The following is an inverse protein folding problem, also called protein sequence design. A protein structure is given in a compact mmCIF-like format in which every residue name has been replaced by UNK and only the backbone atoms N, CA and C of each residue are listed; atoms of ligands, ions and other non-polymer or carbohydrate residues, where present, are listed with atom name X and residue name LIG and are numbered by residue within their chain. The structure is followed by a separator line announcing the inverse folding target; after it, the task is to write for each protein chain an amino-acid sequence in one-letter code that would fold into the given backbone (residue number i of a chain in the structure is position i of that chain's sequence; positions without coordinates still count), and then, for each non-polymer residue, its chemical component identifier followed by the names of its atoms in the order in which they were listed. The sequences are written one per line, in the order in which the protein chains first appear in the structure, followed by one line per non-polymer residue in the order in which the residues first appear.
data_IF_323952034839
#
_entry.id   IF_323952034839
#
_cell.length_a   1.000
_cell.length_b   1.000
_cell.length_c   1.000
_cell.angle_alpha   90.00
_cell.angle_beta   90.00
_cell.angle_gamma   90.00
#
_symmetry.space_group_name_H-M   'P 1'
#
loop_
_entity.id
_entity.type
_entity.pdbx_description
1 polymer ?
#
# COMPACT_ATOMS: atom_id res chain seq x y z
N UNK A 1 -8.91 -30.46 19.51
CA UNK A 1 -9.12 -29.81 18.03
C UNK A 1 -10.24 -28.16 19.13
N UNK A 2 -10.84 -28.70 19.84
CA UNK A 2 -11.96 -27.55 20.29
C UNK A 2 -11.29 -25.87 20.92
N UNK A 3 -9.95 -26.16 21.24
CA UNK A 3 -9.09 -24.80 22.04
C UNK A 3 -8.79 -24.05 21.36
N UNK A 4 -8.60 -24.31 20.12
CA UNK A 4 -7.50 -23.45 19.41
C UNK A 4 -8.39 -22.43 18.61
N UNK A 5 -9.33 -22.89 18.57
CA UNK A 5 -10.95 -21.90 17.78
C UNK A 5 -11.18 -20.67 18.53
N UNK A 6 -11.09 -21.15 20.06
CA UNK A 6 -11.61 -20.24 20.87
C UNK A 6 -10.55 -19.03 21.34
N UNK A 7 -9.28 -19.22 21.03
CA UNK A 7 -8.21 -18.62 21.39
C UNK A 7 -8.30 -17.04 20.32
N UNK A 8 -8.74 -17.87 18.97
CA UNK A 8 -8.48 -17.07 17.58
C UNK A 8 -9.98 -16.01 17.54
N UNK A 9 -10.82 -16.21 18.27
CA UNK A 9 -12.04 -15.53 18.26
C UNK A 9 -12.03 -14.71 18.82
N UNK A 10 -11.09 -14.85 20.29
CA UNK A 10 -10.93 -13.21 21.15
C UNK A 10 -9.44 -13.00 20.87
N UNK A 11 -8.40 -12.83 19.71
CA UNK A 11 -7.60 -12.02 19.23
C UNK A 11 -8.71 -11.30 18.10
N UNK A 12 -9.43 -11.99 17.35
CA UNK A 12 -10.03 -11.12 16.46
C UNK A 12 -10.73 -9.90 17.24
N UNK A 13 -11.63 -10.27 17.86
CA UNK A 13 -11.58 -8.86 19.26
C UNK A 13 -11.16 -7.73 19.55
N UNK A 14 -9.65 -7.89 19.67
CA UNK A 14 -8.76 -7.17 20.54
C UNK A 14 -7.99 -6.42 19.70
N UNK A 15 -7.59 -6.80 18.34
CA UNK A 15 -6.60 -6.28 17.27
C UNK A 15 -7.82 -5.63 16.39
N UNK A 16 -8.04 -4.53 15.85
CA UNK A 16 -8.91 -4.48 14.46
C UNK A 16 -7.80 -4.74 13.54
N UNK A 17 -7.43 -5.84 12.58
CA UNK A 17 -6.76 -5.71 11.65
C UNK A 17 -5.46 -7.06 11.79
N UNK A 18 -6.23 -8.12 12.78
CA UNK A 18 -5.42 -9.02 13.43
C UNK A 18 -5.79 -10.30 12.39
N UNK A 19 -6.23 -10.02 11.39
CA UNK A 19 -6.78 -11.30 10.61
C UNK A 19 -5.84 -10.49 9.55
N UNK A 20 -5.26 -9.29 8.93
CA UNK A 20 -4.55 -9.14 7.65
C UNK A 20 -2.99 -9.31 8.19
N UNK A 21 -2.67 -8.84 9.71
CA UNK A 21 -1.51 -10.04 10.31
C UNK A 21 -0.93 -11.10 10.19
N UNK A 22 -2.01 -12.14 10.36
CA UNK A 22 -1.61 -13.44 10.11
C UNK A 22 -1.33 -13.83 8.54
N UNK A 23 -2.78 -13.00 7.91
CA UNK A 23 -2.42 -13.41 6.77
C UNK A 23 -1.21 -12.80 5.57
N UNK A 24 -0.84 -11.76 6.01
CA UNK A 24 0.82 -11.29 5.85
C UNK A 24 1.80 -12.73 6.39
N UNK A 25 1.89 -13.16 7.58
CA UNK A 25 2.82 -14.21 7.95
C UNK A 25 2.42 -15.46 7.60
N UNK A 26 1.34 -15.98 6.69
CA UNK A 26 0.85 -16.65 5.82
C UNK A 26 1.42 -16.72 4.99
N UNK A 27 1.22 -15.91 4.06
CA UNK A 27 2.34 -14.75 2.45
C UNK A 27 3.23 -15.47 2.84
N UNK A 28 4.18 -15.04 3.98
CA UNK A 28 5.52 -14.79 4.04
C UNK A 28 5.94 -15.96 4.37
N UNK A 29 5.40 -16.96 4.71
CA UNK A 29 5.76 -18.46 5.30
C UNK A 29 5.49 -19.20 3.36
N UNK A 30 4.52 -19.04 2.75
CA UNK A 30 3.77 -20.04 1.41
C UNK A 30 4.61 -19.04 0.04
N UNK A 31 5.38 -17.92 0.24
CA UNK A 31 6.27 -17.51 -0.38
C UNK A 31 7.77 -18.06 -0.09
N UNK A 32 8.11 -18.31 1.26
CA UNK A 32 9.29 -18.99 1.56
C UNK A 32 9.54 -20.88 1.10
N UNK A 33 7.85 -20.66 1.21
CA UNK A 33 7.93 -22.55 0.45
C UNK A 33 8.07 -22.53 -1.31
N UNK A 34 8.00 -21.76 -1.67
CA UNK A 34 7.98 -21.50 -3.28
C UNK A 34 9.76 -21.15 -3.47
N UNK A 35 10.30 -21.43 -2.83
CA UNK A 35 11.50 -21.29 -3.09
C UNK A 35 12.45 -22.24 -2.27
N UNK A 36 11.91 -23.26 -2.38
CA UNK A 36 12.60 -24.46 -1.99
C UNK A 36 12.91 -25.58 -3.08
N UNK A 37 13.60 -25.19 -3.81
CA UNK A 37 14.71 -26.20 -4.29
C UNK A 37 16.40 -26.16 -3.55
N UNK A 38 16.10 -25.12 -2.20
CA UNK A 38 17.05 -25.07 -1.65
C UNK A 38 16.70 -25.87 -0.17
N UNK A 39 17.39 -26.66 0.63
CA UNK A 39 17.21 -27.70 1.74
C UNK A 39 17.33 -26.33 2.75
N UNK A 40 16.38 -26.04 3.49
CA UNK A 40 15.90 -25.88 4.77
C UNK A 40 14.84 -25.97 5.03
N UNK A 41 15.77 -26.62 6.86
CA UNK A 41 15.01 -27.51 7.02
C UNK A 41 13.68 -27.34 7.81
N UNK A 42 12.62 -27.71 7.68
CA UNK A 42 11.44 -27.14 8.11
C UNK A 42 10.78 -27.01 9.46
N UNK A 43 11.46 -27.95 9.98
CA UNK A 43 11.81 -27.64 11.66
C UNK A 43 12.13 -25.87 12.41
N UNK A 44 12.72 -25.45 11.56
CA UNK A 44 13.40 -23.76 12.21
C UNK A 44 12.22 -23.12 12.28
N UNK A 45 11.21 -22.69 10.96
CA UNK A 45 10.31 -21.77 10.97
C UNK A 45 8.76 -22.25 12.03
N UNK A 46 8.69 -23.64 11.83
CA UNK A 46 7.62 -24.17 12.73
C UNK A 46 8.03 -24.13 14.30
N UNK A 47 9.05 -24.03 14.59
CA UNK A 47 9.45 -24.07 15.80
C UNK A 47 9.41 -21.93 16.24
N UNK A 48 9.79 -21.36 14.74
CA UNK A 48 9.81 -19.80 15.34
C UNK A 48 7.90 -19.61 15.92
N UNK A 49 6.71 -20.02 14.57
CA UNK A 49 5.66 -19.81 14.93
C UNK A 49 4.81 -20.34 16.00
N UNK A 50 5.57 -21.18 16.55
CA UNK A 50 4.93 -22.27 17.67
C UNK A 50 5.95 -21.40 19.03
N UNK A 51 6.77 -20.53 18.96
CA UNK A 51 7.60 -19.66 20.09
C UNK A 51 6.40 -18.58 20.20
N UNK A 52 5.96 -18.05 18.74
CA UNK A 52 5.51 -16.82 18.85
C UNK A 52 4.05 -17.06 19.47
N UNK A 53 3.46 -18.41 19.17
CA UNK A 53 2.32 -18.32 19.32
C UNK A 53 2.13 -18.76 20.88
N UNK A 54 3.06 -19.00 21.49
CA UNK A 54 2.83 -19.63 22.81
C UNK A 54 3.36 -18.37 23.89
N UNK A 55 3.81 -17.41 23.07
CA UNK A 55 4.16 -16.25 24.04
C UNK A 55 3.44 -14.86 24.32
N UNK A 56 2.09 -15.25 23.41
CA UNK A 56 1.28 -14.07 23.48
C UNK A 56 0.05 -14.66 24.20
N UNK A 57 0.61 -14.86 25.69
CA UNK A 57 -0.27 -15.01 26.59
C UNK A 57 -0.50 -13.77 27.43
N UNK A 58 -1.58 -12.81 27.31
CA UNK A 58 -2.48 -11.71 28.12
C UNK A 58 -1.59 -11.50 29.46
N UNK A 59 -1.03 -11.82 30.22
CA UNK A 59 -0.40 -11.20 31.41
C UNK A 59 0.27 -10.94 31.84
N UNK A 60 0.97 -10.44 30.96
CA UNK A 60 2.11 -9.80 31.30
C UNK A 60 2.81 -8.91 30.37
N UNK A 61 3.60 -7.55 30.90
CA UNK A 61 4.32 -6.43 29.78
C UNK A 61 5.22 -7.04 29.31
N UNK A 62 4.65 -7.15 27.82
CA UNK A 62 6.22 -7.83 26.93
C UNK A 62 7.30 -6.96 26.68
N UNK A 63 8.45 -6.76 27.32
CA UNK A 63 9.20 -6.55 26.82
C UNK A 63 10.40 -6.62 25.71
N UNK A 64 10.03 -6.01 24.66
CA UNK A 64 10.72 -6.11 23.68
C UNK A 64 12.67 -6.42 23.65
N UNK A 65 12.89 -5.38 24.33
CA UNK A 65 14.42 -5.16 24.95
C UNK A 65 14.72 -6.99 25.60
N UNK A 66 13.73 -7.54 26.88
CA UNK A 66 14.63 -8.86 27.18
C UNK A 66 14.19 -9.97 25.91
N UNK A 67 13.74 -9.97 24.90
CA UNK A 67 13.83 -10.62 23.70
C UNK A 67 14.93 -10.60 22.91
N UNK A 68 15.50 -9.27 23.05
CA UNK A 68 16.55 -9.05 21.55
C UNK A 68 17.94 -9.57 22.88
N UNK A 69 17.81 -9.14 24.33
CA UNK A 69 19.31 -9.51 25.17
C UNK A 69 19.46 -10.71 24.81
N UNK A 70 18.14 -11.71 24.99
CA UNK A 70 18.36 -13.01 24.97
C UNK A 70 19.31 -13.68 23.49
N UNK A 71 19.05 -12.89 22.82
CA UNK A 71 19.47 -13.29 21.59
C UNK A 71 20.80 -12.85 20.97
N UNK A 72 21.49 -12.00 21.74
CA UNK A 72 23.14 -11.31 21.61
C UNK A 72 23.03 -10.25 20.83
N UNK A 73 21.84 -9.89 20.40
CA UNK A 73 21.61 -8.46 19.52
C UNK A 73 22.27 -7.66 20.44
N UNK A 74 23.67 -7.09 20.48
CA UNK A 74 23.52 -5.55 20.89
C UNK A 74 23.02 -4.64 21.05
N UNK A 75 22.97 -3.66 22.28
CA UNK A 75 21.83 -2.80 22.29
C UNK A 75 21.16 -2.52 21.37
N UNK A 76 19.67 -2.68 21.88
CA UNK A 76 18.90 -1.82 20.72
C UNK A 76 19.08 -0.55 21.04
N UNK A 77 19.26 0.32 19.94
CA UNK A 77 19.28 1.82 20.00
C UNK A 77 18.45 2.70 21.02
N UNK A 78 18.85 3.39 21.92
CA UNK A 78 18.47 4.12 22.42
C UNK A 78 17.22 5.01 22.01
N UNK A 79 15.58 4.59 22.28
CA UNK A 79 14.55 5.53 22.06
C UNK A 79 15.01 6.66 22.34
N UNK A 80 15.70 7.35 21.16
CA UNK A 80 15.45 8.94 21.73
C UNK A 80 14.29 9.58 22.04
N UNK A 81 14.77 10.08 23.32
CA UNK A 81 13.48 10.93 23.46
C UNK A 81 12.83 11.54 22.51
N UNK A 82 11.75 11.55 21.95
CA UNK A 82 10.99 12.06 20.82
C UNK A 82 11.26 13.90 21.56
N UNK A 83 11.81 14.85 20.58
CA UNK A 83 11.36 16.03 21.19
C UNK A 83 10.26 16.46 21.21
N UNK A 84 9.67 17.00 21.98
CA UNK A 84 8.28 17.95 21.69
C UNK A 84 8.29 18.10 20.95
N UNK A 85 7.34 17.66 19.77
CA UNK A 85 6.85 18.30 18.33
C UNK A 85 6.43 19.93 18.87
N UNK A 86 7.32 20.79 17.71
CA UNK A 86 6.83 22.67 18.00
C UNK A 86 5.53 22.92 17.97
N UNK A 87 5.10 24.06 18.29
CA UNK A 87 3.54 24.61 18.58
C UNK A 87 3.06 23.58 17.11
N UNK A 88 1.59 23.72 17.51
CA UNK A 88 0.81 23.59 16.62
C UNK A 88 0.74 24.14 14.69
N UNK A 89 1.40 25.46 14.98
CA UNK A 89 1.30 26.46 14.16
C UNK A 89 2.45 25.94 12.88
N UNK A 90 3.74 24.77 12.62
CA UNK A 90 4.50 24.19 11.93
C UNK A 90 4.29 22.48 12.08
N UNK A 91 3.72 22.46 11.31
CA UNK A 91 3.83 20.73 11.14
C UNK A 91 3.19 20.31 9.55
N UNK A 92 4.47 20.58 8.65
CA UNK A 92 4.38 20.47 7.41
C UNK A 92 3.23 18.57 6.84
N UNK A 93 3.64 17.96 8.11
CA UNK A 93 3.23 16.85 8.05
C UNK A 93 1.73 16.21 8.35
N UNK A 94 1.25 16.81 9.08
CA UNK A 94 0.30 17.05 10.07
C UNK A 94 -1.04 18.19 9.01
N UNK A 95 -0.61 18.79 7.76
CA UNK A 95 -0.61 19.52 6.50
C UNK A 95 -0.72 18.41 5.80
N UNK A 96 0.14 17.95 4.92
CA UNK A 96 0.16 17.10 3.85
C UNK A 96 -1.18 16.22 4.12
N UNK A 97 -1.21 15.80 5.55
CA UNK A 97 -1.95 14.65 5.69
C UNK A 97 -4.01 15.28 5.67
N UNK A 98 -3.75 16.61 6.32
CA UNK A 98 -5.25 16.83 5.90
C UNK A 98 -5.29 17.13 4.29
N UNK A 99 -4.51 17.95 4.00
CA UNK A 99 -4.65 18.09 2.61
C UNK A 99 -4.86 17.10 1.39
N UNK A 100 -4.26 15.82 1.94
CA UNK A 100 -4.25 14.61 0.87
C UNK A 100 -5.72 13.47 1.15
N UNK A 101 -6.24 14.22 2.30
CA UNK A 101 -7.52 13.71 2.67
C UNK A 101 -8.81 15.03 2.27
N UNK A 102 -8.48 16.27 1.87
CA UNK A 102 -9.53 17.19 1.12
C UNK A 102 -10.31 16.40 0.38
N UNK A 103 -11.47 16.19 0.68
CA UNK A 103 -12.81 16.04 0.11
C UNK A 103 -12.74 16.92 -1.57
N UNK A 104 -12.25 17.62 -1.93
CA UNK A 104 -12.40 17.88 -3.48
C UNK A 104 -11.27 17.90 -3.81
N UNK A 105 -10.06 17.00 -2.93
CA UNK A 105 -8.95 16.57 -4.00
C UNK A 105 -9.90 15.60 -5.10
N UNK A 106 -8.67 16.04 -6.67
CA UNK A 106 -9.10 15.01 -7.37
C UNK A 106 -9.06 13.42 -7.70
N UNK A 107 -9.75 12.97 -7.62
CA UNK A 107 -9.59 11.66 -7.45
C UNK A 107 -8.96 10.90 -8.31
N UNK A 108 -8.60 9.32 -8.43
CA UNK A 108 -8.15 8.47 -9.74
C UNK A 108 -9.04 8.84 -10.87
N UNK A 109 -10.59 8.89 -10.96
CA UNK A 109 -10.93 8.72 -12.25
C UNK A 109 -10.68 9.84 -13.01
N UNK A 110 -10.69 11.31 -12.17
CA UNK A 110 -10.14 12.70 -12.63
C UNK A 110 -9.18 12.46 -13.62
N UNK A 111 -7.75 11.75 -13.24
CA UNK A 111 -6.60 11.17 -13.72
C UNK A 111 -6.51 10.42 -14.87
N UNK A 112 -7.57 9.48 -15.06
CA UNK A 112 -7.82 8.89 -15.98
C UNK A 112 -8.41 9.39 -17.15
N UNK A 113 -9.49 10.37 -16.77
CA UNK A 113 -9.86 10.96 -17.67
C UNK A 113 -9.58 12.03 -18.06
N UNK A 114 -8.17 12.57 -17.33
CA UNK A 114 -7.14 13.19 -18.08
C UNK A 114 -6.22 12.93 -18.76
N UNK A 115 -5.35 11.49 -18.50
CA UNK A 115 -4.40 11.47 -19.87
C UNK A 115 -4.92 10.03 -20.39
N UNK A 116 -5.59 9.38 -20.22
CA UNK A 116 -6.26 8.18 -20.50
C UNK A 116 -7.12 8.26 -21.91
N UNK A 117 -6.74 8.40 -22.83
CA UNK A 117 -7.60 8.18 -24.23
C UNK A 117 -8.31 6.81 -24.64
N UNK A 118 -9.58 6.45 -24.61
CA UNK A 118 -10.47 5.90 -24.81
C UNK A 118 -10.51 4.37 -23.97
N UNK A 119 -10.39 4.95 -22.53
CA UNK A 119 -10.27 4.41 -21.69
C UNK A 119 -11.66 3.59 -21.55
N UNK A 120 -11.56 2.05 -21.27
CA UNK A 120 -12.37 1.28 -21.15
C UNK A 120 -12.15 0.26 -20.13
N UNK A 121 -13.38 0.73 -19.06
CA UNK A 121 -13.40 0.18 -17.97
C UNK A 121 -13.80 -1.56 -18.31
N UNK A 122 -12.77 -2.44 -16.91
CA UNK A 122 -13.23 -3.84 -16.71
C UNK A 122 -13.40 -4.27 -15.69
N UNK A 123 -14.65 -4.45 -15.46
CA UNK A 123 -15.00 -5.63 -14.08
C UNK A 123 -15.38 -6.74 -14.30
N UNK A 124 -15.24 -6.73 -12.24
CA UNK A 124 -15.32 -8.31 -11.71
C UNK A 124 -13.94 -8.94 -11.61
N UNK A 125 -13.54 -9.77 -10.53
CA UNK A 125 -12.61 -10.36 -10.51
C UNK A 125 -12.42 -11.76 -11.23
N UNK A 126 -13.84 -12.54 -11.23
CA UNK A 126 -14.18 -13.61 -11.96
C UNK A 126 -14.06 -14.69 -11.10
N UNK A 127 -14.49 -14.45 -9.49
CA UNK A 127 -14.77 -15.37 -8.48
C UNK A 127 -15.47 -15.00 -7.53
N UNK A 128 -16.12 -13.68 -7.27
CA UNK A 128 -17.20 -13.29 -6.64
C UNK A 128 -17.82 -12.31 -6.82
N UNK A 129 -17.00 -11.02 -7.19
CA UNK A 129 -18.07 -10.16 -7.35
C UNK A 129 -17.16 -9.01 -8.36
N UNK A 130 -17.66 -7.99 -8.16
CA UNK A 130 -16.68 -6.86 -8.48
C UNK A 130 -16.85 -5.23 -7.63
N UNK A 131 -15.77 -4.99 -7.55
CA UNK A 131 -15.53 -3.93 -6.42
C UNK A 131 -14.83 -2.23 -7.04
N UNK A 132 -15.98 -1.84 -6.17
CA UNK A 132 -15.91 -0.08 -7.14
C UNK A 132 -14.99 0.42 -6.20
N UNK A 133 -14.80 0.71 -5.81
CA UNK A 133 -12.67 1.34 -4.84
C UNK A 133 -11.50 0.90 -5.94
N UNK A 134 -11.83 -0.12 -6.41
CA UNK A 134 -10.65 -0.13 -7.53
C UNK A 134 -11.51 -0.06 -9.23
N UNK A 135 -10.95 0.94 -9.84
CA UNK A 135 -11.28 1.23 -11.17
C UNK A 135 -9.76 0.59 -11.94
N UNK A 136 -10.11 -0.54 -13.53
CA UNK A 136 -9.40 -0.79 -14.02
C UNK A 136 -9.45 -0.93 -15.34
N UNK A 137 -9.08 -0.80 -16.49
CA UNK A 137 -8.87 -0.96 -17.18
C UNK A 137 -8.50 -0.87 -18.63
N UNK A 138 -8.13 -0.38 -19.80
CA UNK A 138 -7.20 -0.67 -20.96
C UNK A 138 -7.76 0.91 -21.59
N UNK A 139 -6.60 1.73 -22.26
CA UNK A 139 -6.93 2.70 -23.01
C UNK A 139 -5.33 3.05 -23.37
N UNK A 140 -5.26 4.39 -23.60
CA UNK A 140 -4.11 5.24 -24.22
C UNK A 140 -3.34 5.83 -23.65
N UNK A 141 -1.96 6.19 -23.52
CA UNK A 141 -1.28 7.06 -22.78
C UNK A 141 -0.04 7.80 -23.83
N UNK A 142 -0.48 8.76 -24.60
CA UNK A 142 0.67 9.30 -25.47
C UNK A 142 0.78 8.56 -26.68
N UNK A 143 -0.22 7.76 -26.63
CA UNK A 143 -0.44 6.59 -28.25
C UNK A 143 0.07 5.62 -27.34
N UNK A 144 0.76 4.97 -26.72
CA UNK A 144 0.74 3.52 -26.15
C UNK A 144 -0.25 2.98 -25.49
N UNK A 145 -0.90 1.99 -25.96
CA UNK A 145 -1.89 1.05 -25.25
C UNK A 145 -1.29 0.89 -23.58
N UNK A 146 -2.19 0.75 -22.95
CA UNK A 146 -1.69 0.87 -21.45
C UNK A 146 -3.11 -0.10 -20.54
N UNK A 147 -2.50 -0.81 -19.45
CA UNK A 147 -3.36 -1.35 -18.92
C UNK A 147 -3.14 -0.25 -17.40
N UNK A 148 -4.64 0.59 -16.36
CA UNK A 148 -4.31 1.50 -15.41
C UNK A 148 -5.16 0.45 -14.83
N UNK A 149 -4.32 0.88 -13.59
CA UNK A 149 -5.16 0.06 -12.19
C UNK A 149 -5.43 1.33 -11.20
N UNK A 150 -6.35 1.45 -10.60
CA UNK A 150 -6.36 2.51 -9.92
C UNK A 150 -7.65 2.07 -8.67
N UNK A 151 -7.10 3.03 -7.32
CA UNK A 151 -7.67 2.44 -6.40
C UNK A 151 -9.01 4.25 -6.14
N UNK A 152 -10.19 3.98 -6.38
CA UNK A 152 -10.89 5.36 -6.44
C UNK A 152 -11.67 5.40 -5.12
N UNK A 153 -11.73 6.58 -4.41
CA UNK A 153 -12.19 7.29 -3.02
C UNK A 153 -13.79 7.54 -3.39
N UNK A 154 -14.13 8.08 -4.92
CA UNK A 154 -15.31 8.85 -5.04
C UNK A 154 -15.27 10.38 -4.72
N UNK A 155 -15.92 11.13 -5.60
CA UNK A 155 -15.74 12.42 -5.77
C UNK A 155 -17.08 12.87 -4.61
N UNK A 156 -17.85 12.32 -5.01
CA UNK A 156 -19.05 12.92 -3.58
C UNK A 156 -19.53 11.31 -2.83
N UNK A 157 -20.24 12.28 -1.89
CA UNK A 157 -20.50 10.87 -0.88
C UNK A 157 -21.14 10.11 -1.06
N UNK A 158 -21.82 10.20 -2.11
CA UNK A 158 -22.25 9.03 -2.89
C UNK A 158 -21.87 7.77 -3.45
N UNK A 159 -20.80 8.29 -3.96
CA UNK A 159 -19.92 7.32 -4.61
C UNK A 159 -18.97 6.98 -4.08
N UNK A 160 -18.71 7.90 -2.76
CA UNK A 160 -17.82 7.39 -1.63
C UNK A 160 -18.07 5.86 -1.15
N UNK A 161 -19.07 6.18 -0.81
CA UNK A 161 -20.24 5.01 0.09
C UNK A 161 -20.18 3.95 -0.90
N UNK A 162 -20.48 4.31 -2.36
CA UNK A 162 -20.48 2.97 -3.15
C UNK A 162 -19.35 2.40 -3.14
N UNK A 163 -17.95 3.59 -3.01
CA UNK A 163 -16.56 2.74 -3.38
C UNK A 163 -16.24 2.33 -1.74
N UNK A 164 -16.40 2.37 -0.69
CA UNK A 164 -15.98 2.05 0.54
C UNK A 164 -15.04 2.80 0.57
N UNK A 165 -15.29 4.51 0.78
CA UNK A 165 -14.44 5.56 0.74
C UNK A 165 -12.77 4.83 -0.03
N UNK A 166 -13.05 4.79 -0.35
CA UNK A 166 -11.40 4.24 -1.21
C UNK A 166 -11.02 2.83 -0.86
N UNK A 167 -11.66 2.15 0.23
CA UNK A 167 -10.99 0.80 0.55
C UNK A 167 -11.17 -0.48 -0.27
N UNK A 168 -10.56 -0.98 -0.58
CA UNK A 168 -10.41 -1.81 -1.45
C UNK A 168 -10.83 -2.76 -1.06
N UNK A 169 -12.09 -4.30 -1.21
CA UNK A 169 -12.43 -4.97 -0.88
C UNK A 169 -11.79 -6.30 -1.28
N UNK A 170 -11.13 -7.93 -1.01
CA UNK A 170 -10.72 -8.74 -1.93
C UNK A 170 -10.81 -9.22 -3.28
N UNK A 171 -11.97 -8.62 -3.69
CA UNK A 171 -12.85 -8.51 -4.95
C UNK A 171 -11.61 -7.41 -5.89
N UNK A 172 -11.43 -6.44 -5.38
CA UNK A 172 -10.77 -5.09 -6.19
C UNK A 172 -9.50 -5.94 -6.08
N UNK A 173 -8.67 -6.38 -5.37
CA UNK A 173 -7.18 -6.77 -5.54
C UNK A 173 -7.57 -7.88 -6.28
N UNK A 174 -7.87 -9.07 -6.34
CA UNK A 174 -8.56 -10.25 -7.46
C UNK A 174 -8.62 -9.19 -8.37
N UNK A 175 -9.48 -8.47 -9.01
CA UNK A 175 -9.31 -7.79 -10.08
C UNK A 175 -8.43 -6.81 -10.58
N UNK A 176 -7.79 -6.59 -9.51
CA UNK A 176 -5.94 -5.95 -9.80
C UNK A 176 -5.64 -6.74 -10.94
N UNK A 177 -5.16 -7.92 -10.56
CA UNK A 177 -4.36 -8.99 -10.10
C UNK A 177 -4.60 -9.68 -11.77
N UNK A 178 -5.92 -9.73 -11.81
CA UNK A 178 -6.49 -10.54 -13.14
C UNK A 178 -6.10 -9.51 -14.37
N UNK A 179 -6.21 -7.60 -14.00
CA UNK A 179 -5.71 -6.95 -15.34
C UNK A 179 -4.35 -6.58 -15.42
N UNK A 180 -3.56 -6.87 -14.37
CA UNK A 180 -1.96 -7.43 -14.55
C UNK A 180 -1.20 -8.15 -15.16
N UNK A 181 -1.83 -9.43 -14.92
CA UNK A 181 -1.81 -10.26 -15.76
C UNK A 181 -2.58 -10.38 -17.26
N UNK A 182 -3.68 -10.06 -17.52
CA UNK A 182 -4.19 -9.68 -19.23
C UNK A 182 -2.59 -8.56 -19.18
N UNK A 183 -2.37 -7.48 -18.75
CA UNK A 183 -1.44 -6.91 -19.10
C UNK A 183 0.17 -7.23 -19.43
N UNK A 184 0.07 -8.44 -18.60
CA UNK A 184 1.75 -9.02 -18.98
C UNK A 184 1.37 -10.07 -20.31
N UNK A 185 0.51 -10.51 -20.07
CA UNK A 185 -0.14 -11.30 -21.65
C UNK A 185 -0.04 -10.97 -22.86
N UNK A 186 -0.56 -9.10 -22.82
CA UNK A 186 -0.28 -8.69 -23.96
C UNK A 186 0.63 -7.46 -24.57
N UNK A 187 1.36 -7.79 -23.43
CA UNK A 187 2.96 -6.93 -23.47
C UNK A 187 2.49 -5.65 -22.97
N UNK A 188 0.88 -5.29 -22.18
CA UNK A 188 0.96 -3.85 -22.39
C UNK A 188 1.41 -3.27 -20.65
N UNK A 189 2.08 -1.86 -21.25
CA UNK A 189 2.60 -1.28 -19.05
C UNK A 189 1.41 -1.38 -18.73
N UNK A 190 1.50 -0.86 -17.44
CA UNK A 190 0.75 -1.10 -16.11
C UNK A 190 0.66 0.34 -15.54
N UNK A 191 -0.19 1.05 -15.19
CA UNK A 191 -0.05 2.50 -14.88
C UNK A 191 -1.18 2.15 -13.06
N UNK A 192 -0.37 2.85 -12.60
CA UNK A 192 -0.87 2.42 -11.10
C UNK A 192 -1.52 3.98 -10.33
N UNK A 193 -2.64 4.00 -10.11
CA UNK A 193 -3.03 5.13 -9.40
C UNK A 193 -3.72 4.78 -8.10
N UNK A 194 -2.54 5.31 -6.94
CA UNK A 194 -2.90 4.60 -5.53
C UNK A 194 -3.08 5.74 -4.48
N UNK A 195 -5.07 5.26 -4.40
CA UNK A 195 -5.25 6.49 -3.33
C UNK A 195 -6.16 5.94 -2.28
N UNK A 196 -5.88 5.18 -0.87
CA UNK A 196 -6.85 4.65 -0.29
C UNK A 196 -5.68 4.59 1.33
N UNK A 197 -6.94 5.16 1.92
CA UNK A 197 -6.61 4.80 3.84
C UNK A 197 -6.04 3.22 3.84
N UNK A 198 -6.44 2.65 2.76
CA UNK A 198 -6.11 1.16 3.19
C UNK A 198 -7.05 0.32 2.58
N UNK A 199 -7.15 -1.34 2.95
CA UNK A 199 -7.61 -2.52 2.47
C UNK A 199 -8.76 -2.04 3.56
N UNK A 200 -10.49 -2.41 2.58
CA UNK A 200 -11.34 -2.86 3.70
C UNK A 200 -11.25 -3.86 4.95
N UNK A 201 -11.56 -3.66 5.77
CA UNK A 201 -11.35 -4.14 7.60
C UNK A 201 -12.22 -4.63 8.00
N UNK A 202 -13.25 -5.21 7.25
CA UNK A 202 -14.90 -5.91 7.51
C UNK A 202 -14.70 -7.62 7.74
N UNK A 203 -15.37 -7.79 8.69
CA UNK A 203 -15.06 -9.65 8.80
C UNK A 203 -15.40 -10.37 7.40
N UNK A 204 -16.60 -9.75 6.92
CA UNK A 204 -16.86 -10.93 5.24
C UNK A 204 -15.66 -10.44 4.26
N UNK A 205 -14.87 -9.57 4.64
CA UNK A 205 -13.54 -8.83 3.73
C UNK A 205 -12.49 -10.16 4.33
N UNK A 206 -12.14 -10.55 5.40
CA UNK A 206 -11.34 -11.27 6.12
C UNK A 206 -11.68 -12.69 5.64
N UNK A 207 -12.94 -13.22 5.32
CA UNK A 207 -13.33 -14.58 5.17
C UNK A 207 -13.33 -14.55 4.01
N UNK A 208 -13.68 -13.37 2.59
CA UNK A 208 -12.83 -13.86 1.19
C UNK A 208 -11.68 -13.68 1.13
N UNK A 209 -10.46 -13.23 2.32
CA UNK A 209 -9.23 -13.97 2.30
C UNK A 209 -8.74 -12.50 1.61
N UNK A 210 -9.08 -11.37 2.31
CA UNK A 210 -8.64 -10.15 2.28
C UNK A 210 -7.18 -10.01 2.21
N UNK A 211 -6.51 -10.63 2.91
CA UNK A 211 -5.14 -10.70 3.34
C UNK A 211 -4.18 -11.58 2.19
N UNK A 212 -4.82 -12.58 2.08
CA UNK A 212 -4.39 -13.28 0.72
C UNK A 212 -4.13 -12.54 -0.71
N UNK A 213 -5.46 -11.68 -1.05
CA UNK A 213 -5.49 -11.18 -2.18
C UNK A 213 -4.53 -10.17 -2.39
N UNK A 214 -4.13 -9.33 -1.27
CA UNK A 214 -3.18 -8.69 -1.56
C UNK A 214 -1.74 -9.11 -1.40
N UNK A 215 -1.66 -10.06 -0.47
CA UNK A 215 -0.25 -11.26 -0.95
C UNK A 215 -0.30 -11.63 -2.00
N UNK A 216 -1.16 -12.06 -2.89
CA UNK A 216 -1.67 -12.61 -4.58
C UNK A 216 -1.03 -10.92 -5.03
N UNK A 217 -1.70 -10.23 -4.80
CA UNK A 217 -1.43 -8.86 -5.60
C UNK A 217 0.72 -8.82 -5.77
N UNK A 218 1.32 -8.58 -4.56
CA UNK A 218 2.66 -8.44 -4.48
C UNK A 218 3.22 -9.76 -5.10
N UNK A 219 3.28 -10.81 -5.07
CA UNK A 219 4.03 -11.65 -5.27
C UNK A 219 3.98 -11.99 -7.41
N UNK A 220 2.68 -11.40 -7.69
CA UNK A 220 2.28 -11.22 -9.07
C UNK A 220 3.37 -9.85 -9.43
N UNK A 221 3.40 -9.00 -8.96
CA UNK A 221 4.02 -7.21 -9.20
C UNK A 221 5.51 -7.37 -8.98
N UNK A 222 6.21 -8.39 -8.18
CA UNK A 222 7.06 -9.02 -7.89
C UNK A 222 7.91 -9.46 -9.28
N UNK A 223 6.80 -10.12 -10.27
CA UNK A 223 7.33 -11.50 -11.21
C UNK A 223 7.17 -10.40 -12.45
N UNK A 224 6.26 -9.93 -12.72
CA UNK A 224 5.99 -9.02 -13.95
C UNK A 224 7.25 -8.89 -14.79
N UNK A 225 6.65 -8.98 -15.99
CA UNK A 225 7.60 -8.42 -17.21
C UNK A 225 7.47 -7.38 -18.35
N UNK A 226 6.19 -6.63 -17.72
CA UNK A 226 6.19 -5.41 -18.03
C UNK A 226 6.41 -4.18 -17.75
N UNK A 227 6.40 -2.74 -18.29
CA UNK A 227 7.02 -1.75 -16.89
C UNK A 227 5.48 -1.75 -16.39
N UNK A 228 5.97 -1.34 -14.64
CA UNK A 228 4.82 -1.00 -14.08
C UNK A 228 5.29 0.71 -13.57
N UNK A 229 4.11 1.45 -13.47
CA UNK A 229 4.64 3.06 -12.81
C UNK A 229 3.53 3.25 -11.97
N UNK A 230 3.85 3.18 -10.58
CA UNK A 230 2.78 3.81 -9.72
C UNK A 230 2.92 5.08 -9.04
N UNK A 231 1.89 5.85 -9.00
CA UNK A 231 1.59 7.42 -8.53
C UNK A 231 1.28 7.24 -6.99
N UNK A 232 1.70 7.24 -5.95
CA UNK A 232 0.18 7.86 -4.49
C UNK A 232 -0.30 9.24 -4.82
N UNK A 233 -1.42 9.03 -4.86
CA UNK A 233 -2.71 10.50 -5.66
C UNK A 233 -2.64 11.63 -4.15
N UNK A 234 -2.84 10.68 -3.04
CA UNK A 234 -3.56 11.17 -1.91
C UNK A 234 -3.06 10.16 -1.03
N UNK A 235 -3.44 9.63 0.03
CA UNK A 235 -3.66 8.84 0.99
C UNK A 235 -2.92 7.01 0.31
N UNK A 236 -1.36 6.91 0.52
CA UNK A 236 -1.32 5.91 0.78
C UNK A 236 -1.15 4.60 1.51
N UNK A 237 -2.11 4.32 2.57
CA UNK A 237 -2.07 3.28 3.54
C UNK A 237 -2.09 2.19 2.90
N UNK A 238 -0.96 1.35 4.30
CA UNK A 238 -0.69 0.07 4.63
C UNK A 238 -0.69 -0.85 3.50
N UNK A 239 -0.92 -2.29 3.76
CA UNK A 239 -1.05 -3.25 2.75
C UNK A 239 -1.95 -2.97 1.57
N UNK A 240 -3.28 -2.30 1.76
CA UNK A 240 -3.70 -1.89 0.33
C UNK A 240 -3.28 -0.98 -0.48
N UNK A 241 -1.97 -0.34 -0.30
CA UNK A 241 -1.85 0.70 -0.79
C UNK A 241 -0.40 0.11 -1.81
N UNK A 242 0.33 -0.87 -0.86
CA UNK A 242 1.37 -1.60 -1.34
C UNK A 242 1.34 -2.70 -2.27
N UNK A 243 -0.16 -3.42 -2.60
CA UNK A 243 -0.95 -4.14 -3.15
C UNK A 243 -0.96 -3.36 -4.41
N UNK A 244 -1.20 -2.25 -4.84
CA UNK A 244 -0.37 -1.81 -6.12
C UNK A 244 0.54 -0.72 -6.37
N UNK A 245 1.25 -0.51 -5.51
CA UNK A 245 2.74 0.07 -5.57
C UNK A 245 3.89 -0.49 -5.73
N UNK A 246 3.94 -1.82 -6.24
CA UNK A 246 5.24 -2.27 -5.99
C UNK A 246 5.87 -2.30 -7.73
N UNK A 247 5.90 -0.74 -8.26
CA UNK A 247 6.26 -0.61 -9.40
C UNK A 247 7.64 -0.51 -9.71
N UNK A 248 8.19 -0.33 -10.91
CA UNK A 248 9.26 0.13 -11.28
C UNK A 248 10.18 1.17 -11.12
N UNK A 249 8.85 2.49 -10.94
CA UNK A 249 9.16 3.77 -10.91
C UNK A 249 7.76 3.98 -10.00
N UNK A 250 8.02 4.33 -8.46
CA UNK A 250 7.01 4.96 -7.86
C UNK A 250 7.25 6.33 -7.46
N UNK A 251 6.22 7.12 -7.59
CA UNK A 251 6.32 8.75 -7.05
C UNK A 251 4.56 9.05 -6.29
N UNK A 252 5.15 9.85 -5.55
CA UNK A 252 4.11 10.35 -4.69
C UNK A 252 4.03 11.98 -5.30
N UNK A 253 2.64 12.52 -4.89
CA UNK A 253 2.25 13.91 -5.21
C UNK A 253 2.96 14.40 -4.33
N UNK A 254 2.71 15.89 -4.28
CA UNK A 254 3.55 17.30 -3.02
C UNK A 254 2.57 16.62 -2.26
N UNK A 255 1.39 16.66 -1.36
CA UNK A 255 0.94 16.04 -0.71
C UNK A 255 0.35 15.16 -0.18
N UNK A 256 0.82 14.12 -0.96
CA UNK A 256 0.41 12.87 -0.51
C UNK A 256 1.40 11.83 0.37
N UNK A 257 0.46 11.38 1.34
CA UNK A 257 1.19 10.70 2.19
C UNK A 257 1.17 9.31 1.86
N UNK A 258 2.37 8.36 2.56
CA UNK A 258 2.10 7.04 2.47
C UNK A 258 2.79 6.10 4.25
N UNK A 259 2.03 5.68 4.06
CA UNK A 259 2.56 4.86 5.55
C UNK A 259 1.77 3.52 5.99
N UNK A 260 2.32 2.54 7.25
CA UNK A 260 1.51 1.65 7.66
C UNK A 260 -0.05 1.96 7.95
N UNK A 261 0.50 2.65 8.40
CA UNK A 261 -1.06 3.21 9.55
C UNK A 261 -1.30 4.35 9.51
N UNK A 262 -2.58 5.14 9.91
CA UNK A 262 -2.89 6.53 10.09
C UNK A 262 -2.36 6.80 11.37
N UNK A 263 -1.82 8.35 11.61
CA UNK A 263 -1.68 8.80 12.34
C UNK A 263 -2.52 8.66 14.14
N UNK A 264 -3.48 8.59 13.83
CA UNK A 264 -4.59 8.48 15.02
C UNK A 264 -4.44 7.16 15.00
N UNK A 265 -4.31 5.91 14.11
CA UNK A 265 -3.71 4.56 14.97
C UNK A 265 -2.63 4.53 15.49
N UNK A 266 -1.37 5.26 15.05
CA UNK A 266 -0.22 5.57 15.88
C UNK A 266 -0.29 6.00 17.22
N UNK A 267 -0.84 6.80 17.01
CA UNK A 267 -0.95 7.63 18.30
C UNK A 267 -1.59 6.97 19.28
N UNK A 268 -3.03 6.14 19.20
CA UNK A 268 -3.91 5.47 19.65
C UNK A 268 -3.19 3.98 20.21
N UNK A 269 -1.91 3.48 19.61
CA UNK A 269 -1.32 2.58 19.70
C UNK A 269 -0.05 2.67 20.61
N UNK A 270 0.50 3.69 20.56
CA UNK A 270 1.80 4.10 20.82
C UNK A 270 1.50 4.35 22.32
N UNK A 271 0.72 6.21 21.91
CA UNK A 271 0.34 6.88 23.19
C UNK A 271 -0.86 6.93 24.10
N UNK A 272 -1.67 5.56 24.02
CA UNK A 272 -3.00 5.30 24.36
C UNK A 272 -4.08 6.52 24.01
N UNK A 273 -3.41 7.49 23.00
CA UNK A 273 -4.07 9.24 23.16
C UNK A 273 -4.38 9.03 21.59
N UNK A 274 -5.51 8.76 21.03
CA UNK A 274 -5.95 9.76 19.56
C UNK A 274 -5.88 11.16 19.12
N UNK A 275 -5.32 11.74 20.15
CA UNK A 275 -5.91 13.12 19.81
C UNK A 275 -4.41 13.90 19.61
N UNK A 276 -3.62 13.16 19.69
CA UNK A 276 -2.20 13.23 18.99
C UNK A 276 -1.84 12.75 18.16
N UNK A 277 -2.64 12.73 17.05
CA UNK A 277 -2.43 12.66 16.01
C UNK A 277 -1.65 13.46 14.90
N UNK A 278 -1.35 14.81 15.39
CA UNK A 278 -0.75 15.74 14.64
C UNK A 278 0.72 15.67 14.98
N UNK A 279 1.23 15.13 16.08
CA UNK A 279 2.44 14.82 16.74
C UNK A 279 2.79 13.53 16.22
N UNK A 280 2.12 12.50 15.92
CA UNK A 280 2.28 11.38 15.30
C UNK A 280 2.81 11.59 13.88
N UNK A 281 2.14 12.36 13.20
CA UNK A 281 2.63 12.64 11.80
C UNK A 281 4.22 13.34 11.49
N UNK A 282 3.77 14.28 12.68
CA UNK A 282 5.67 14.60 12.13
C UNK A 282 7.00 13.63 13.23
N UNK A 283 6.30 12.58 13.69
CA UNK A 283 7.25 11.40 13.36
C UNK A 283 7.39 10.31 13.08
N UNK A 284 6.48 10.10 11.69
CA UNK A 284 5.93 8.73 11.10
C UNK A 284 6.70 8.70 10.17
N UNK A 285 7.36 10.20 9.56
CA UNK A 285 8.09 10.27 8.04
C UNK A 285 7.31 9.84 7.06
N UNK A 286 6.15 10.34 6.59
CA UNK A 286 5.39 9.59 5.91
C UNK A 286 5.02 10.64 4.62
N UNK A 287 5.73 11.58 4.67
CA UNK A 287 5.30 13.02 3.34
C UNK A 287 6.02 12.23 2.18
N UNK A 288 5.86 12.59 1.40
CA UNK A 288 6.52 12.53 -0.50
C UNK A 288 7.89 13.08 0.08
N UNK A 289 8.01 14.40 0.83
CA UNK A 289 9.25 14.44 0.58
C UNK A 289 10.37 13.39 1.67
N UNK A 290 10.29 13.38 2.74
CA UNK A 290 10.71 12.23 3.45
C UNK A 290 10.81 10.71 2.73
N UNK A 291 9.54 10.27 2.29
CA UNK A 291 9.98 9.04 1.46
C UNK A 291 10.64 9.23 0.38
N UNK A 292 10.85 10.44 -0.54
CA UNK A 292 12.12 10.42 -1.58
C UNK A 292 13.21 10.66 -0.87
N UNK A 293 13.18 11.33 0.19
CA UNK A 293 15.06 11.23 1.33
C UNK A 293 14.73 9.58 1.73
N UNK A 294 13.89 8.86 1.93
CA UNK A 294 14.65 7.71 2.29
C UNK A 294 14.53 6.45 1.05
N UNK A 295 14.64 6.98 -0.23
CA UNK A 295 14.81 6.45 -1.44
C UNK A 295 13.32 5.20 -1.39
N UNK A 296 12.22 5.60 -0.84
CA UNK A 296 11.13 4.31 -0.90
C UNK A 296 10.71 5.24 -2.27
N UNK A 297 10.52 5.88 -2.77
CA UNK A 297 10.11 6.78 -4.33
C UNK A 297 10.83 7.23 -4.98
N UNK A 298 10.94 7.50 -6.24
CA UNK A 298 12.06 8.12 -7.01
C UNK A 298 11.84 9.58 -7.16
N UNK A 299 10.64 10.02 -7.14
CA UNK A 299 10.46 11.15 -7.21
C UNK A 299 9.15 11.85 -6.49
N UNK A 300 9.24 13.30 -5.97
CA UNK A 300 7.93 13.75 -5.95
C UNK A 300 6.91 14.60 -6.69
N UNK A 301 6.22 14.18 -7.57
CA UNK A 301 5.35 14.98 -8.39
C UNK A 301 5.22 15.99 -8.08
N UNK A 302 5.03 17.47 -8.60
CA UNK A 302 4.21 18.74 -8.37
C UNK A 302 2.63 18.88 -8.59
N UNK A 303 2.25 19.74 -7.87
CA UNK A 303 0.95 19.60 -7.33
C UNK A 303 0.44 21.00 -8.34
N UNK A 304 1.54 21.95 -8.71
CA UNK A 304 1.25 23.19 -9.40
C UNK A 304 2.07 24.49 -7.78
N UNK A 305 1.08 25.12 -8.50
CA UNK A 305 1.31 26.52 -7.34
C UNK A 305 0.73 26.18 -6.13
N UNK A 306 0.44 25.27 -5.97
CA UNK A 306 -0.85 24.55 -4.63
C UNK A 306 -1.35 23.50 -4.38
N UNK A 307 -1.90 23.18 -3.74
CA UNK A 307 -2.39 21.81 -3.28
C UNK A 307 -3.08 21.71 -4.47
N UNK A 308 -3.43 20.13 -5.05
CA UNK A 308 -3.82 19.73 -5.99
C UNK A 308 -5.83 19.96 -6.41
N UNK A 309 -6.57 20.36 -5.50
CA UNK A 309 -7.56 20.55 -5.23
C UNK A 309 -7.64 22.14 -5.54
N UNK A 310 -6.68 23.05 -5.42
CA UNK A 310 -6.68 24.15 -6.23
C UNK A 310 -7.20 24.40 -7.57
N UNK A 311 -6.25 23.45 -8.22
CA UNK A 311 -5.81 23.33 -9.56
C UNK A 311 -5.37 21.84 -9.83
N UNK A 312 -6.84 21.26 -10.60
CA UNK A 312 -6.74 19.85 -10.78
C UNK A 312 -5.95 19.65 -12.10
N UNK A 313 -6.66 20.41 -13.08
CA UNK A 313 -5.95 20.21 -14.51
C UNK A 313 -4.42 20.19 -14.07
N UNK A 314 -3.77 21.90 -13.71
CA UNK A 314 -2.31 21.71 -13.48
C UNK A 314 -1.98 20.11 -12.31
N UNK A 315 -2.27 19.97 -11.72
CA UNK A 315 -2.11 18.54 -10.94
C UNK A 315 -1.80 17.35 -11.29
N UNK A 316 -2.95 17.46 -12.24
CA UNK A 316 -2.64 16.12 -13.24
C UNK A 316 -2.35 16.26 -14.52
N UNK A 317 -1.93 17.43 -15.18
CA UNK A 317 -0.68 17.46 -16.53
C UNK A 317 1.02 16.97 -16.05
N UNK A 318 1.52 17.53 -14.43
CA UNK A 318 2.56 16.75 -13.98
C UNK A 318 2.64 15.39 -14.03
N UNK A 319 1.47 14.71 -13.66
CA UNK A 319 1.04 13.44 -13.20
C UNK A 319 0.68 12.40 -14.81
N UNK A 320 0.40 13.29 -15.82
CA UNK A 320 0.81 12.76 -16.75
C UNK A 320 2.22 12.83 -17.79
N UNK A 321 2.88 13.70 -17.10
CA UNK A 321 4.14 14.07 -17.64
C UNK A 321 5.16 13.19 -17.23
N UNK A 322 4.80 13.06 -15.98
CA UNK A 322 5.30 11.39 -14.82
C UNK A 322 5.50 10.33 -15.75
N UNK A 323 4.22 9.96 -16.41
CA UNK A 323 3.90 8.89 -16.06
C UNK A 323 4.03 8.59 -17.58
N UNK A 324 3.94 9.70 -18.63
CA UNK A 324 4.93 9.28 -19.82
C UNK A 324 5.92 9.02 -20.15
N UNK A 325 6.75 10.03 -19.20
CA UNK A 325 8.32 10.10 -19.33
C UNK A 325 9.02 8.39 -19.16
N UNK A 326 8.57 8.40 -17.58
CA UNK A 326 8.38 6.85 -16.20
C UNK A 326 8.57 5.79 -18.48
N UNK A 327 7.24 5.84 -18.55
CA UNK A 327 6.55 4.67 -19.32
C UNK A 327 7.99 4.49 -20.74
N UNK A 328 7.75 5.80 -21.08
CA UNK A 328 9.23 5.92 -22.89
C UNK A 328 10.75 5.55 -21.83
N UNK A 329 11.05 5.81 -20.73
CA UNK A 329 12.10 5.16 -20.26
C UNK A 329 12.20 3.24 -20.10
N UNK A 330 11.05 2.90 -19.55
CA UNK A 330 11.13 1.60 -19.29
C UNK A 330 10.62 0.91 -20.39
N UNK A 331 10.09 1.32 -21.17
CA UNK A 331 9.60 0.90 -22.23
C UNK A 331 11.16 0.30 -23.63
N UNK A 332 12.51 0.60 -23.01
CA UNK A 332 13.41 0.13 -23.63
C UNK A 332 13.86 -0.85 -23.00
N UNK A 333 13.45 -1.14 -21.65
CA UNK A 333 14.49 -2.21 -21.02
C UNK A 333 13.26 -3.67 -21.56
N UNK A 334 14.47 -4.62 -21.67
CA UNK A 334 13.71 -6.41 -22.10
C UNK A 334 12.95 -6.43 -20.64
N UNK A 335 12.16 -7.70 -21.35
CA UNK A 335 11.07 -8.62 -19.77
C UNK A 335 12.06 -8.76 -18.68
N UNK A 336 13.83 -9.26 -18.54
CA UNK A 336 14.42 -9.42 -17.58
C UNK A 336 14.87 -8.44 -16.67
N UNK A 337 15.39 -7.17 -17.53
CA UNK A 337 15.83 -6.23 -16.92
C UNK A 337 14.18 -5.68 -15.96
N UNK A 338 13.37 -5.49 -16.43
CA UNK A 338 12.38 -4.50 -15.43
C UNK A 338 12.07 -5.88 -14.46
N UNK A 339 12.00 -6.84 -14.38
CA UNK A 339 12.19 -7.53 -13.79
C UNK A 339 13.03 -7.72 -12.72
N UNK A 340 14.13 -7.46 -12.87
CA UNK A 340 15.23 -7.80 -11.97
C UNK A 340 15.65 -6.23 -11.39
N UNK A 341 15.33 -5.31 -12.36
CA UNK A 341 15.57 -3.73 -11.37
C UNK A 341 14.32 -3.53 -10.72
N UNK A 342 12.98 -4.29 -10.74
CA UNK A 342 12.01 -3.93 -9.23
C UNK A 342 12.39 -5.09 -8.26
N UNK A 343 13.33 -5.98 -8.76
CA UNK A 343 13.90 -7.01 -7.86
C UNK A 343 15.14 -5.96 -6.71
N UNK A 344 15.83 -5.65 -7.68
CA UNK A 344 16.74 -5.05 -6.44
C UNK A 344 16.30 -3.76 -6.05
N UNK A 345 14.88 -2.90 -6.56
CA UNK A 345 14.77 -1.53 -6.02
C UNK A 345 13.93 -2.22 -4.50
N UNK A 346 13.21 -3.41 -4.49
CA UNK A 346 12.85 -3.61 -3.30
C UNK A 346 13.67 -4.91 -2.34
N UNK A 347 14.49 -4.77 -3.08
CA UNK A 347 15.57 -5.86 -1.78
C UNK A 347 16.78 -4.48 -0.90
N UNK A 348 16.77 -3.13 -1.43
CA UNK A 348 17.21 -2.17 -1.14
C UNK A 348 16.92 -1.53 0.22
N UNK A 349 15.55 -1.81 0.62
CA UNK A 349 14.66 -1.48 1.85
C UNK A 349 15.08 -2.22 2.78
#
# INVERSE_FOLDING_TARGET
APKDVELDQNMARVVPGGGAVRAMLRAAQDAVAVRQDDKVEEGALSRFAGEVGKRINVKGSFSLKRALKKRGVADAPSVMPLKKASSKEDNPAWESVMIARNIHRPTSQYYINHMVDGFFELHGDRMFADDGAIIGGIGWIDGMPVTVVAEEKGADLKQRIARNFGCPQPEGYRKSLRLMQQAEKFGRPIVCLVDTQGAFCGMEAEERGQGNAIADNLVAMASLTVPVVCIVLGEGGSGGALALAMGNRVAMQDHAVYSVLSPEGFASILWKDRTRAAEAAAVMKMSAREACDMGIIEEVVSEGDGPAHENPEQAAAYVEEFVTRSLRELYRLSPEELRDQRYERFRAF
#
